data_IF_649802313792
#
_entry.id   IF_649802313792
#
_cell.length_a   1.000
_cell.length_b   1.000
_cell.length_c   1.000
_cell.angle_alpha   90.00
_cell.angle_beta   90.00
_cell.angle_gamma   90.00
#
_symmetry.space_group_name_H-M   'P 1'
#
loop_
_entity.id
_entity.type
_entity.pdbx_description
1 polymer ?
#
# COMPACT_ATOMS: atom_id res chain seq x y z
N UNK A 1 -9.01 -9.29 28.90
CA UNK A 1 -8.42 -10.20 27.69
C UNK A 1 -8.67 -9.86 26.35
N UNK A 2 -10.23 -8.66 26.21
CA UNK A 2 -11.20 -8.50 24.61
C UNK A 2 -9.95 -7.17 24.58
N UNK A 3 -9.99 -6.07 25.66
CA UNK A 3 -9.49 -4.80 24.99
C UNK A 3 -7.90 -5.39 24.37
N UNK A 4 -7.45 -5.94 25.17
CA UNK A 4 -5.71 -6.29 24.40
C UNK A 4 -5.66 -7.17 23.15
N UNK A 5 -6.77 -7.75 22.91
CA UNK A 5 -7.18 -8.05 21.52
C UNK A 5 -7.75 -7.00 20.68
N UNK A 6 -8.11 -6.49 20.95
CA UNK A 6 -8.78 -4.96 19.89
C UNK A 6 -7.20 -4.15 19.63
N UNK A 7 -6.85 -3.72 20.29
CA UNK A 7 -5.65 -2.93 20.92
C UNK A 7 -5.00 -3.50 19.58
N UNK A 8 -4.45 -4.91 20.26
CA UNK A 8 -3.13 -5.86 18.62
C UNK A 8 -3.56 -5.93 17.64
N UNK A 9 -4.99 -5.98 17.39
CA UNK A 9 -5.72 -6.23 16.05
C UNK A 9 -5.83 -4.51 15.60
N UNK A 10 -5.86 -3.54 16.22
CA UNK A 10 -5.48 -2.09 15.47
C UNK A 10 -4.43 -1.70 15.26
N UNK A 11 -3.39 -2.00 15.96
CA UNK A 11 -2.12 -1.62 16.16
C UNK A 11 -1.13 -2.19 14.92
N UNK A 12 -1.82 -3.84 14.66
CA UNK A 12 -1.41 -4.68 13.42
C UNK A 12 -1.68 -4.12 11.95
N UNK A 13 -3.23 -3.45 11.91
CA UNK A 13 -3.68 -2.95 10.83
C UNK A 13 -3.13 -1.71 10.93
N UNK A 14 -2.51 -0.89 11.82
CA UNK A 14 -2.19 0.59 11.13
C UNK A 14 -0.84 -0.19 10.76
N UNK A 15 0.19 -0.57 11.69
CA UNK A 15 1.28 -1.43 10.97
C UNK A 15 1.58 -1.63 9.72
N UNK A 16 0.42 -2.67 9.31
CA UNK A 16 0.27 -3.23 7.82
C UNK A 16 0.04 -2.02 7.22
N UNK A 17 -0.81 -0.60 7.60
CA UNK A 17 -1.40 0.17 6.86
C UNK A 17 0.14 1.31 6.28
N UNK A 18 1.12 1.29 7.38
CA UNK A 18 2.01 2.27 6.69
C UNK A 18 3.39 0.71 6.03
N UNK A 19 3.36 0.13 6.71
CA UNK A 19 4.09 -1.07 5.44
C UNK A 19 3.97 -1.02 4.24
N UNK A 20 2.77 -1.40 3.83
CA UNK A 20 2.22 -1.58 2.65
C UNK A 20 2.01 -0.08 1.83
N UNK A 21 1.91 1.08 2.38
CA UNK A 21 2.18 2.10 1.72
C UNK A 21 3.59 2.35 1.33
N UNK A 22 4.81 1.91 2.29
CA UNK A 22 6.36 2.33 1.91
C UNK A 22 6.68 1.34 0.85
N UNK A 23 6.44 0.10 1.03
CA UNK A 23 6.11 -0.89 -0.16
C UNK A 23 5.76 -0.51 -1.59
N UNK A 24 4.75 0.24 -1.65
CA UNK A 24 4.56 0.54 -2.99
C UNK A 24 4.93 2.00 -3.77
N UNK A 25 5.20 2.84 -2.37
CA UNK A 25 5.80 4.45 -2.62
C UNK A 25 7.13 4.28 -3.69
N UNK A 26 8.00 3.52 -3.57
CA UNK A 26 9.08 3.21 -4.88
C UNK A 26 8.58 3.29 -6.25
N UNK A 27 7.22 2.64 -6.15
CA UNK A 27 7.03 2.40 -7.46
C UNK A 27 6.33 3.41 -7.98
N UNK A 28 5.41 3.96 -7.45
CA UNK A 28 5.13 5.04 -7.57
C UNK A 28 5.87 6.90 -7.64
N UNK A 29 7.34 6.50 -7.32
CA UNK A 29 8.38 7.09 -7.38
C UNK A 29 8.98 7.08 -8.46
N UNK A 30 8.96 5.95 -8.74
CA UNK A 30 10.24 5.22 -10.46
C UNK A 30 9.01 5.96 -11.39
N UNK A 31 7.93 5.64 -11.56
CA UNK A 31 7.09 6.26 -12.46
C UNK A 31 6.51 7.88 -12.24
N UNK A 32 6.60 8.17 -10.95
CA UNK A 32 7.00 10.04 -11.28
C UNK A 32 7.69 10.15 -11.98
N UNK A 33 9.16 9.90 -11.45
CA UNK A 33 10.03 10.30 -12.14
C UNK A 33 10.24 9.91 -13.79
N UNK A 34 9.85 9.03 -13.86
CA UNK A 34 9.67 8.46 -15.64
C UNK A 34 8.51 9.59 -16.40
N UNK A 35 8.02 9.94 -16.08
CA UNK A 35 7.06 10.92 -16.86
C UNK A 35 7.49 11.72 -16.93
N UNK A 36 8.62 12.05 -15.83
CA UNK A 36 9.45 13.52 -15.98
C UNK A 36 10.14 13.97 -17.04
N UNK A 37 10.40 12.45 -17.56
CA UNK A 37 11.64 12.64 -18.94
C UNK A 37 10.20 13.36 -20.28
N UNK A 38 9.43 12.79 -20.51
CA UNK A 38 8.47 13.35 -21.26
C UNK A 38 7.23 14.78 -21.18
N UNK A 39 7.54 15.42 -19.76
CA UNK A 39 7.25 16.47 -19.93
C UNK A 39 7.28 17.65 -18.75
N UNK A 40 6.37 17.73 -17.47
CA UNK A 40 6.91 18.80 -16.50
C UNK A 40 8.07 17.67 -15.62
N UNK A 41 9.25 17.84 -15.91
CA UNK A 41 10.53 17.31 -15.58
C UNK A 41 10.84 17.67 -13.96
N UNK A 42 10.31 19.46 -13.84
CA UNK A 42 10.66 19.61 -12.48
C UNK A 42 9.69 19.66 -11.21
N UNK A 43 8.34 19.49 -11.54
CA UNK A 43 7.71 18.92 -11.06
C UNK A 43 7.52 17.32 -10.53
N UNK A 44 7.97 17.01 -11.34
CA UNK A 44 7.96 15.45 -11.33
C UNK A 44 9.41 15.14 -10.63
N UNK A 45 10.43 16.00 -10.99
CA UNK A 45 11.96 15.72 -9.53
C UNK A 45 11.41 15.91 -8.27
N UNK A 46 10.39 17.23 -8.12
CA UNK A 46 9.94 17.52 -7.12
C UNK A 46 9.30 16.83 -6.00
N UNK A 47 8.57 16.28 -7.02
CA UNK A 47 7.32 15.27 -6.45
C UNK A 47 8.03 13.72 -6.11
N UNK A 48 9.23 13.39 -6.70
CA UNK A 48 9.42 12.15 -6.61
C UNK A 48 10.29 12.56 -5.13
N UNK A 49 11.08 13.55 -4.77
CA UNK A 49 11.16 13.82 -3.32
C UNK A 49 10.52 13.91 -2.44
N UNK A 50 9.38 14.29 -2.61
CA UNK A 50 8.41 14.43 -1.63
C UNK A 50 7.55 13.20 -1.28
N UNK A 51 7.66 12.43 -2.22
CA UNK A 51 7.39 10.69 -2.35
C UNK A 51 8.38 10.24 -1.57
N UNK A 52 9.80 10.67 -1.69
CA UNK A 52 10.51 9.39 -0.60
C UNK A 52 11.12 9.96 0.57
N UNK A 53 10.21 10.84 1.27
CA UNK A 53 10.32 11.46 2.55
C UNK A 53 8.50 11.06 2.83
N UNK A 54 7.99 10.95 2.00
CA UNK A 54 6.52 10.29 2.50
C UNK A 54 6.38 8.55 2.70
N UNK A 55 7.68 7.86 1.75
CA UNK A 55 7.60 6.97 1.97
C UNK A 55 8.70 6.36 3.27
N UNK A 56 9.72 6.97 3.48
CA UNK A 56 10.64 7.24 4.45
C UNK A 56 9.71 7.54 6.15
N UNK A 57 9.19 8.50 5.92
CA UNK A 57 8.14 8.76 6.98
C UNK A 57 7.11 7.49 7.03
N UNK A 58 6.46 6.87 6.23
CA UNK A 58 5.51 5.28 6.75
C UNK A 58 6.68 4.53 7.02
N UNK A 59 7.93 4.59 6.73
CA UNK A 59 8.86 3.31 7.09
C UNK A 59 8.91 3.25 8.57
N UNK A 60 9.67 4.66 8.89
CA UNK A 60 9.67 4.91 9.92
C UNK A 60 8.65 4.69 10.92
N UNK A 61 7.07 4.59 10.60
CA UNK A 61 6.10 4.53 12.10
C UNK A 61 5.94 3.33 11.61
N UNK A 62 6.02 2.31 10.22
CA UNK A 62 5.74 0.67 10.24
C UNK A 62 6.87 0.30 11.11
N UNK A 63 8.07 0.36 11.22
CA UNK A 63 9.30 0.16 11.50
C UNK A 63 9.38 -0.87 13.42
N UNK A 64 9.15 0.66 13.79
CA UNK A 64 9.00 -0.03 15.59
C UNK A 64 7.85 -0.45 15.67
N UNK A 65 6.63 -0.19 15.25
CA UNK A 65 5.39 -1.18 15.18
C UNK A 65 4.95 -2.34 15.47
N UNK A 66 6.15 -3.14 13.99
CA UNK A 66 6.56 -4.34 14.16
C UNK A 66 7.27 -4.93 15.13
N UNK A 67 8.39 -5.22 15.94
CA UNK A 67 8.92 -5.18 17.26
C UNK A 67 7.52 -5.03 18.15
N UNK A 68 6.79 -4.40 18.41
CA UNK A 68 5.74 -3.93 19.06
C UNK A 68 4.71 -4.68 19.26
N UNK A 69 4.34 -5.39 18.41
CA UNK A 69 2.88 -6.22 17.85
C UNK A 69 3.73 -7.56 18.18
N UNK A 70 5.18 -7.71 17.84
CA UNK A 70 5.42 -9.07 18.23
C UNK A 70 5.64 -9.16 19.58
N UNK A 71 6.00 -8.34 20.20
CA UNK A 71 5.90 -8.40 21.98
C UNK A 71 4.55 -8.51 22.35
N UNK A 72 3.64 -7.94 22.12
CA UNK A 72 2.36 -7.99 22.29
C UNK A 72 1.81 -9.30 22.42
N UNK A 73 2.06 -10.26 21.27
CA UNK A 73 1.24 -10.94 20.66
C UNK A 73 2.04 -12.19 21.18
N UNK A 74 3.73 -12.49 21.77
CA UNK A 74 4.03 -13.13 22.49
C UNK A 74 3.53 -13.23 24.12
N UNK A 75 3.31 -11.72 24.66
CA UNK A 75 2.87 -11.71 26.08
C UNK A 75 1.49 -12.31 25.88
N UNK A 76 0.62 -12.80 25.01
CA UNK A 76 -0.29 -12.77 24.85
C UNK A 76 -0.40 -14.52 25.17
N UNK A 77 0.60 -15.23 24.88
CA UNK A 77 0.46 -16.72 24.67
C UNK A 77 0.63 -16.90 26.76
N UNK A 78 0.42 -17.99 27.05
CA UNK A 78 0.64 -18.80 28.29
C UNK A 78 1.81 -19.19 28.18
N UNK A 79 2.84 -19.53 27.43
CA UNK A 79 4.08 -19.60 27.52
C UNK A 79 4.51 -19.09 26.33
N UNK A 80 5.89 -18.11 26.80
CA UNK A 80 6.18 -17.27 26.07
C UNK A 80 7.38 -18.05 24.51
N UNK A 81 7.02 -17.81 23.66
CA UNK A 81 7.43 -18.59 22.23
C UNK A 81 9.27 -18.61 22.55
N UNK A 82 9.75 -19.57 22.11
CA UNK A 82 11.67 -19.67 22.15
C UNK A 82 11.48 -17.92 21.13
N UNK A 83 12.71 -17.39 21.54
CA UNK A 83 13.55 -16.33 20.63
C UNK A 83 13.43 -16.87 18.97
N UNK A 84 14.13 -18.11 19.31
CA UNK A 84 14.49 -18.42 17.71
C UNK A 84 12.77 -18.76 17.06
N UNK A 85 11.69 -19.03 17.66
CA UNK A 85 10.37 -19.41 17.08
C UNK A 85 10.40 -18.00 16.57
N UNK A 86 9.99 -17.09 16.89
CA UNK A 86 9.72 -16.01 16.55
C UNK A 86 10.77 -15.28 15.47
N UNK A 87 11.78 -15.21 15.41
CA UNK A 87 12.87 -15.34 14.65
C UNK A 87 12.79 -15.76 13.15
N UNK A 88 11.92 -16.83 13.33
CA UNK A 88 11.87 -17.64 12.12
C UNK A 88 10.53 -17.30 11.93
N UNK A 89 9.27 -16.50 12.04
CA UNK A 89 8.39 -15.93 11.53
C UNK A 89 8.28 -15.49 10.16
N UNK A 90 7.70 -16.07 9.15
CA UNK A 90 7.59 -15.19 7.64
C UNK A 90 7.99 -13.61 7.70
N UNK A 91 6.98 -13.21 8.95
CA UNK A 91 7.24 -12.08 8.80
C UNK A 91 8.47 -10.78 9.55
N UNK A 92 9.47 -12.07 10.11
CA UNK A 92 10.39 -11.45 11.07
C UNK A 92 11.63 -11.63 9.45
N UNK A 93 11.39 -12.53 8.86
CA UNK A 93 12.20 -12.72 7.64
C UNK A 93 12.12 -11.80 6.51
N UNK A 94 10.77 -11.18 6.64
CA UNK A 94 10.90 -9.54 5.67
C UNK A 94 11.39 -9.15 6.08
N UNK A 95 11.58 -8.70 7.40
CA UNK A 95 11.96 -6.97 7.89
C UNK A 95 13.42 -7.34 7.14
N UNK A 96 14.10 -8.48 7.35
CA UNK A 96 15.52 -8.48 6.38
C UNK A 96 15.81 -7.98 5.41
N UNK A 97 14.66 -7.86 4.15
CA UNK A 97 14.65 -7.22 2.88
C UNK A 97 14.29 -6.18 2.93
N UNK A 98 13.31 -5.66 3.77
CA UNK A 98 13.20 -4.17 4.31
C UNK A 98 13.55 -3.24 4.59
N UNK A 99 14.27 -4.20 5.58
CA UNK A 99 15.24 -2.37 6.37
C UNK A 99 16.79 -2.28 5.33
N UNK A 100 17.17 -2.72 4.25
CA UNK A 100 17.87 -2.66 3.41
C UNK A 100 17.41 -1.40 2.51
N UNK A 101 15.57 -1.89 2.31
CA UNK A 101 15.31 -0.93 1.11
C UNK A 101 15.15 -0.24 1.75
N UNK A 102 14.59 0.35 3.27
CA UNK A 102 14.57 1.49 3.23
C UNK A 102 15.68 2.19 4.27
N UNK A 103 17.17 1.67 3.94
CA UNK A 103 18.21 2.45 3.84
C UNK A 103 18.83 2.99 2.95
N UNK A 104 18.40 2.30 1.78
CA UNK A 104 18.53 2.50 0.33
C UNK A 104 17.61 3.76 -0.33
N UNK A 105 16.38 3.75 0.18
CA UNK A 105 15.78 4.64 0.16
C UNK A 105 16.06 6.44 0.60
N UNK A 106 16.28 6.24 2.19
CA UNK A 106 16.80 6.92 2.66
C UNK A 106 18.39 7.52 2.04
N UNK A 107 19.32 7.01 1.99
CA UNK A 107 20.48 6.93 1.16
C UNK A 107 19.91 7.83 -0.71
N UNK A 108 19.09 7.67 -1.20
CA UNK A 108 18.63 8.54 -2.20
C UNK A 108 17.80 9.27 -1.64
N UNK A 109 17.08 9.48 -0.61
CA UNK A 109 16.76 11.09 -0.38
C UNK A 109 18.21 11.88 0.24
N UNK A 110 18.67 11.43 0.34
CA UNK A 110 20.31 12.07 1.22
C UNK A 110 21.02 12.46 -0.17
N UNK A 111 21.02 11.94 -1.59
CA UNK A 111 21.27 11.68 -2.64
C UNK A 111 20.55 13.23 -3.18
N UNK A 112 19.30 13.17 -3.08
CA UNK A 112 18.25 13.97 -3.61
C UNK A 112 18.42 15.52 -3.34
N UNK A 113 18.66 15.45 -2.02
CA UNK A 113 19.19 16.81 -1.59
C UNK A 113 19.54 18.05 -2.47
N UNK A 114 20.52 17.96 -3.54
CA UNK A 114 20.85 18.71 -4.33
C UNK A 114 20.13 18.91 -5.71
N UNK A 115 18.74 17.85 -5.54
CA UNK A 115 18.07 18.44 -6.95
C UNK A 115 17.76 19.63 -6.64
N UNK A 116 17.35 20.50 -7.78
CA UNK A 116 16.88 22.21 -7.92
C UNK A 116 15.45 21.64 -6.87
N UNK A 117 15.31 23.21 -6.73
CA UNK A 117 13.78 23.28 -5.97
C UNK A 117 13.31 23.76 -7.32
N UNK A 118 12.10 23.62 -7.62
CA UNK A 118 10.94 23.31 -8.73
C UNK A 118 11.31 25.36 -9.71
N UNK A 119 12.79 25.33 -10.10
CA UNK A 119 12.84 26.37 -10.93
C UNK A 119 13.08 25.44 -12.18
N UNK A 120 12.99 26.41 -13.26
CA UNK A 120 13.14 25.37 -15.05
C UNK A 120 15.00 25.74 -14.90
N UNK A 121 15.08 26.85 -14.62
CA UNK A 121 16.47 26.77 -14.69
C UNK A 121 17.93 25.99 -13.84
N UNK A 122 17.01 25.30 -13.26
CA UNK A 122 17.44 24.41 -12.36
C UNK A 122 17.74 22.77 -12.91
N UNK A 123 16.55 22.68 -13.98
CA UNK A 123 16.64 21.56 -14.75
C UNK A 123 17.62 21.02 -15.81
N UNK A 124 18.15 21.94 -15.92
CA UNK A 124 19.58 22.48 -17.19
C UNK A 124 21.03 21.82 -16.71
N UNK A 125 21.04 21.86 -15.54
CA UNK A 125 21.99 21.44 -14.49
C UNK A 125 21.63 20.11 -14.08
N UNK A 126 20.81 19.42 -13.64
CA UNK A 126 20.70 17.83 -13.42
C UNK A 126 21.27 17.33 -14.54
N UNK A 127 22.39 16.66 -13.65
CA UNK A 127 23.46 15.16 -14.23
C UNK A 127 22.20 13.99 -14.69
N UNK A 128 22.40 13.63 -15.85
CA UNK A 128 21.35 12.44 -16.21
C UNK A 128 21.93 11.33 -15.59
N UNK A 129 23.40 11.45 -14.97
CA UNK A 129 24.13 9.87 -14.28
C UNK A 129 23.17 9.53 -12.52
N UNK A 130 22.80 11.26 -11.95
CA UNK A 130 22.15 11.11 -10.49
C UNK A 130 20.53 10.62 -10.90
N UNK A 131 20.12 10.92 -12.21
CA UNK A 131 18.59 10.38 -12.44
C UNK A 131 18.78 8.83 -12.38
N UNK A 132 20.14 8.15 -13.21
CA UNK A 132 19.86 6.96 -13.19
C UNK A 132 20.06 6.23 -12.12
N UNK A 133 20.96 6.66 -11.12
CA UNK A 133 21.04 6.23 -10.17
C UNK A 133 19.70 5.81 -9.15
N UNK A 134 18.78 7.14 -9.02
CA UNK A 134 17.42 7.07 -8.26
C UNK A 134 16.74 6.21 -8.90
N UNK A 135 16.74 6.45 -10.09
CA UNK A 135 16.02 5.08 -10.85
C UNK A 135 16.67 3.65 -10.39
N UNK A 136 17.74 3.34 -10.90
CA UNK A 136 18.18 1.83 -10.22
C UNK A 136 17.60 1.81 -8.30
N UNK A 137 18.38 2.88 -7.80
CA UNK A 137 18.03 2.38 -6.53
C UNK A 137 16.43 2.38 -5.90
N UNK A 138 15.37 3.15 -6.86
CA UNK A 138 14.14 2.94 -6.36
C UNK A 138 13.87 1.52 -7.01
N UNK A 139 14.30 0.49 -8.61
CA UNK A 139 13.83 -0.26 -8.31
C UNK A 139 14.64 -1.78 -7.84
N UNK A 140 15.58 -1.08 -7.12
CA UNK A 140 16.13 -2.53 -5.71
C UNK A 140 15.07 -2.31 -5.24
N UNK A 141 15.19 -1.21 -4.27
CA UNK A 141 13.76 -1.03 -2.87
C UNK A 141 12.54 -1.41 -3.23
N UNK A 142 12.06 -1.28 -4.36
CA UNK A 142 10.59 -2.07 -4.68
C UNK A 142 10.93 -3.32 -4.85
N UNK A 143 11.80 -4.04 -5.60
CA UNK A 143 12.74 -5.49 -5.77
C UNK A 143 12.96 -6.30 -4.23
N UNK A 144 13.26 -5.19 -3.41
CA UNK A 144 13.75 -5.84 -1.83
C UNK A 144 12.12 -5.80 -1.14
N UNK A 145 11.02 -4.98 -1.41
CA UNK A 145 9.97 -4.87 -0.76
C UNK A 145 9.25 -5.88 -1.17
N UNK A 146 9.80 -6.52 -2.51
CA UNK A 146 8.80 -7.37 -3.07
C UNK A 146 8.98 -8.77 -2.87
N UNK A 147 10.51 -8.94 -2.38
CA UNK A 147 10.48 -10.03 -2.13
C UNK A 147 10.26 -10.35 -0.35
N UNK A 148 10.74 -9.22 0.28
CA UNK A 148 10.15 -9.65 1.59
C UNK A 148 8.46 -9.61 2.04
N UNK A 149 7.81 -9.07 0.68
CA UNK A 149 6.22 -9.34 1.01
C UNK A 149 6.19 -10.58 0.60
N UNK A 150 7.07 -11.65 -0.62
CA UNK A 150 7.07 -12.93 -1.04
C UNK A 150 7.04 -13.61 0.32
N UNK A 151 8.06 -13.27 1.06
CA UNK A 151 8.82 -13.77 2.39
C UNK A 151 8.02 -14.00 3.08
N UNK A 152 6.79 -12.50 3.42
CA UNK A 152 5.76 -12.70 4.49
C UNK A 152 4.81 -13.27 4.05
N UNK A 153 4.43 -13.95 2.94
CA UNK A 153 3.38 -14.81 2.42
C UNK A 153 3.65 -16.23 2.88
N UNK A 154 4.72 -16.40 3.29
CA UNK A 154 5.20 -17.87 3.61
C UNK A 154 5.86 -18.50 2.49
N UNK A 155 6.04 -18.08 1.23
CA UNK A 155 6.47 -19.06 -0.28
C UNK A 155 7.42 -19.84 0.41
N UNK A 156 7.88 -19.68 1.78
CA UNK A 156 9.51 -20.64 2.04
C UNK A 156 8.57 -21.54 2.86
N UNK A 157 7.81 -21.60 3.18
CA UNK A 157 6.76 -22.68 3.89
C UNK A 157 7.09 -23.73 2.62
N UNK A 158 6.06 -25.31 3.31
CA UNK A 158 5.99 -26.23 2.42
C UNK A 158 4.40 -26.02 2.23
N UNK A 159 4.42 -26.49 0.87
CA UNK A 159 2.93 -26.80 0.30
C UNK A 159 2.15 -27.50 0.96
N UNK A 160 1.00 -26.99 1.15
CA UNK A 160 -0.49 -27.79 2.17
C UNK A 160 -0.64 -29.58 1.44
N UNK A 161 -0.88 -30.21 2.36
CA UNK A 161 -0.73 -31.47 1.63
C UNK A 161 -1.76 -31.85 0.54
N UNK A 162 -1.52 -32.40 -0.48
CA UNK A 162 -1.97 -32.64 -1.82
C UNK A 162 -1.89 -31.15 -3.33
N UNK A 163 -0.95 -30.58 -2.52
CA UNK A 163 -0.61 -29.32 -3.65
C UNK A 163 0.44 -29.51 -3.98
N UNK A 164 0.68 -29.80 -5.50
CA UNK A 164 2.29 -29.68 -6.10
C UNK A 164 2.74 -27.85 -5.79
N UNK A 165 3.97 -28.16 -5.69
CA UNK A 165 4.86 -26.81 -5.49
C UNK A 165 4.93 -25.82 -6.24
N UNK A 166 5.18 -26.08 -7.82
CA UNK A 166 4.85 -25.03 -8.64
C UNK A 166 3.37 -24.26 -8.90
N UNK A 167 2.32 -25.46 -8.00
CA UNK A 167 0.94 -24.75 -8.25
C UNK A 167 0.76 -23.45 -6.78
N UNK A 168 1.44 -24.23 -5.36
CA UNK A 168 1.90 -23.11 -4.59
C UNK A 168 2.48 -22.12 -4.77
N UNK A 169 3.69 -21.93 -6.19
CA UNK A 169 4.21 -20.96 -5.76
C UNK A 169 3.61 -20.01 -6.69
N UNK A 170 3.13 -20.42 -7.86
CA UNK A 170 1.94 -19.70 -8.76
C UNK A 170 0.93 -19.15 -8.00
N UNK A 171 0.41 -19.66 -6.95
CA UNK A 171 -0.64 -19.18 -6.08
C UNK A 171 0.11 -18.19 -5.50
N UNK A 172 1.14 -18.24 -4.55
CA UNK A 172 1.66 -16.91 -3.47
C UNK A 172 2.27 -15.58 -4.50
N UNK A 173 2.79 -16.18 -5.90
CA UNK A 173 2.84 -14.55 -6.83
C UNK A 173 1.68 -14.03 -7.27
N UNK A 174 1.06 -14.89 -7.47
CA UNK A 174 -0.09 -14.68 -7.37
C UNK A 174 -1.01 -13.07 -6.48
N UNK A 175 -1.47 -13.51 -5.15
CA UNK A 175 -1.48 -13.25 -3.97
C UNK A 175 -0.37 -11.83 -3.73
N UNK A 176 0.44 -12.51 -3.98
CA UNK A 176 1.58 -11.09 -3.85
C UNK A 176 1.14 -9.74 -5.28
N UNK A 177 1.11 -9.75 -6.45
CA UNK A 177 0.99 -9.31 -7.12
C UNK A 177 -0.60 -8.46 -6.98
N UNK A 178 -1.51 -9.28 -6.87
CA UNK A 178 -2.88 -8.78 -5.85
C UNK A 178 -2.62 -7.41 -4.65
N UNK A 179 -1.66 -7.77 -3.58
CA UNK A 179 -1.41 -6.93 -2.87
C UNK A 179 -0.67 -6.03 -3.24
N UNK A 180 0.14 -5.92 -4.05
CA UNK A 180 1.09 -5.10 -4.72
C UNK A 180 -0.30 -4.10 -5.15
N UNK A 181 -0.59 -4.23 -6.04
CA UNK A 181 -1.42 -3.58 -6.77
C UNK A 181 -2.74 -2.40 -5.44
N UNK A 182 -2.49 -2.61 -4.81
CA UNK A 182 -3.74 -2.62 -3.01
C UNK A 182 -2.80 -1.91 -2.37
N UNK A 183 -1.61 -1.97 -2.20
CA UNK A 183 -0.61 -1.33 -1.56
C UNK A 183 -0.10 0.13 -2.60
N UNK A 184 -0.36 0.07 -4.07
CA UNK A 184 -0.36 0.82 -5.06
C UNK A 184 -1.39 2.08 -4.53
N UNK A 185 -2.80 1.76 -4.44
CA UNK A 185 -3.86 2.46 -4.13
C UNK A 185 -3.72 3.30 -3.00
N UNK A 186 -2.85 2.52 -1.52
CA UNK A 186 -2.56 2.91 -0.27
C UNK A 186 -1.41 4.41 -0.69
N UNK A 187 -0.77 3.88 -1.69
CA UNK A 187 0.37 4.64 -1.72
C UNK A 187 -0.16 6.09 -2.42
N UNK A 188 -0.86 5.90 -3.24
CA UNK A 188 -1.72 6.58 -4.31
C UNK A 188 -2.69 7.73 -3.22
N UNK A 189 -3.30 7.27 -2.65
CA UNK A 189 -4.16 7.91 -1.59
C UNK A 189 -3.20 8.82 -0.49
N UNK A 190 -2.10 7.97 0.14
CA UNK A 190 -1.24 8.73 0.83
C UNK A 190 -0.42 9.79 0.38
N UNK A 191 -0.01 9.65 -1.03
CA UNK A 191 0.21 10.81 -1.35
C UNK A 191 -0.70 11.51 -1.52
N UNK A 192 -1.99 12.09 -2.09
CA UNK A 192 -2.70 12.76 -1.98
C UNK A 192 -2.90 13.72 -0.18
N UNK A 193 -3.00 13.05 0.18
CA UNK A 193 -3.10 13.73 1.95
C UNK A 193 -1.61 14.34 2.13
N UNK A 194 -0.98 13.47 1.56
CA UNK A 194 0.76 14.16 1.63
C UNK A 194 0.83 15.87 0.76
N UNK A 195 -0.18 15.76 -0.35
CA UNK A 195 0.04 16.88 -1.36
C UNK A 195 -1.05 18.00 -0.40
N UNK A 196 -1.77 17.01 0.08
CA UNK A 196 -2.97 18.17 0.48
C UNK A 196 -1.87 19.25 1.93
N UNK A 197 -1.41 18.38 2.52
CA UNK A 197 -0.22 18.85 4.06
C UNK A 197 0.66 20.32 2.86
N UNK A 198 1.34 19.46 1.74
CA UNK A 198 2.07 20.60 1.08
C UNK A 198 1.26 21.82 0.13
N UNK A 199 -0.32 21.62 -0.06
CA UNK A 199 -1.24 22.76 -0.67
C UNK A 199 -0.30 24.01 -0.94
N UNK A 200 -0.05 24.98 -0.11
CA UNK A 200 0.96 25.87 0.02
C UNK A 200 2.39 26.46 -0.17
N UNK A 201 2.98 25.37 -0.36
CA UNK A 201 4.28 25.12 -0.85
C UNK A 201 4.68 25.38 -2.22
N UNK A 202 5.57 25.98 -2.66
CA UNK A 202 6.03 26.08 -4.02
C UNK A 202 6.25 24.31 -4.23
N UNK A 203 5.85 24.08 -5.43
CA UNK A 203 5.37 24.55 -6.49
C UNK A 203 3.64 24.15 -6.62
N UNK A 204 3.38 23.64 -5.57
CA UNK A 204 1.64 23.57 -5.29
C UNK A 204 0.88 24.73 -4.95
N UNK A 205 1.28 25.99 -4.90
CA UNK A 205 0.73 27.17 -4.75
C UNK A 205 -0.07 27.58 -5.75
N UNK A 206 0.17 27.07 -7.27
CA UNK A 206 0.16 27.36 -8.29
C UNK A 206 -1.09 26.14 -8.42
N UNK A 207 -2.43 26.35 -8.83
CA UNK A 207 -3.18 25.54 -9.41
C UNK A 207 -3.07 24.48 -10.17
N UNK A 208 -2.54 24.76 -11.30
CA UNK A 208 -2.16 23.81 -12.62
C UNK A 208 -1.56 23.09 -11.79
N UNK A 209 -0.23 23.33 -11.36
CA UNK A 209 0.84 22.00 -10.92
C UNK A 209 0.28 21.26 -9.50
N UNK A 210 -0.85 21.45 -8.81
CA UNK A 210 -1.62 21.26 -7.73
C UNK A 210 -2.43 20.05 -8.28
N UNK A 211 -2.92 20.71 -9.45
CA UNK A 211 -4.35 19.96 -10.39
C UNK A 211 -3.72 18.89 -10.73
N UNK A 212 -1.98 18.76 -11.61
CA UNK A 212 -1.56 17.68 -12.13
C UNK A 212 -1.00 16.50 -11.06
N UNK A 213 -0.17 17.25 -10.37
CA UNK A 213 -0.19 16.08 -9.31
C UNK A 213 -1.54 15.66 -8.23
N UNK A 214 -2.29 16.02 -8.14
CA UNK A 214 -3.76 15.64 -7.71
C UNK A 214 -4.00 14.43 -8.46
N UNK A 215 -4.02 14.29 -9.83
CA UNK A 215 -4.66 13.77 -10.67
C UNK A 215 -3.59 12.29 -10.81
N UNK A 216 -2.44 12.99 -10.91
CA UNK A 216 -1.32 11.90 -10.68
C UNK A 216 -1.60 10.85 -9.94
N UNK A 217 -1.54 11.53 -8.65
CA UNK A 217 -1.73 10.39 -7.39
C UNK A 217 -3.08 9.88 -7.75
N UNK A 218 -3.73 10.36 -7.75
CA UNK A 218 -5.23 9.63 -7.84
C UNK A 218 -5.76 8.62 -8.66
N UNK A 219 -4.93 8.88 -9.76
CA UNK A 219 -4.80 7.44 -11.05
C UNK A 219 -4.37 6.45 -10.43
N UNK A 220 -3.14 6.71 -9.38
CA UNK A 220 -3.02 5.26 -9.04
C UNK A 220 -3.90 4.79 -7.61
N UNK A 221 -4.16 5.45 -6.99
CA UNK A 221 -5.27 5.91 -5.73
C UNK A 221 -6.42 4.93 -6.23
N UNK A 222 -7.00 5.51 -7.63
CA UNK A 222 -8.00 4.27 -8.15
C UNK A 222 -7.41 3.18 -8.64
N UNK A 223 -6.51 3.14 -9.49
CA UNK A 223 -6.22 2.30 -10.44
C UNK A 223 -5.37 0.66 -9.42
N UNK A 224 -5.33 1.25 -8.25
CA UNK A 224 -5.13 -0.12 -7.57
C UNK A 224 -5.99 -1.11 -6.86
N UNK A 225 -6.89 -0.23 -6.55
CA UNK A 225 -8.31 -1.27 -5.98
C UNK A 225 -8.54 -1.88 -7.46
N UNK A 226 -8.91 -1.30 -8.61
CA UNK A 226 -9.49 -2.11 -9.76
C UNK A 226 -9.28 -3.59 -9.88
N UNK A 227 -8.18 -4.18 -9.91
CA UNK A 227 -7.88 -5.43 -9.91
C UNK A 227 -8.69 -7.05 -8.86
N UNK A 228 -8.77 -6.13 -7.28
CA UNK A 228 -9.13 -6.89 -6.42
C UNK A 228 -10.41 -6.60 -6.16
N UNK A 229 -10.96 -5.66 -6.78
CA UNK A 229 -12.74 -5.42 -6.87
C UNK A 229 -13.11 -6.31 -8.11
N UNK A 230 -12.49 -6.10 -9.42
CA UNK A 230 -12.72 -7.30 -10.52
C UNK A 230 -12.94 -8.38 -10.09
N UNK A 231 -11.72 -9.10 -9.19
CA UNK A 231 -11.44 -10.23 -8.79
C UNK A 231 -12.72 -10.56 -8.42
N UNK A 232 -12.81 -10.11 -7.18
CA UNK A 232 -14.23 -10.56 -6.31
C UNK A 232 -15.33 -10.26 -6.98
N UNK A 233 -15.98 -9.47 -7.46
CA UNK A 233 -16.80 -9.31 -8.80
C UNK A 233 -17.31 -10.55 -9.93
N UNK A 234 -15.99 -11.00 -10.19
CA UNK A 234 -15.82 -12.36 -10.96
C UNK A 234 -15.97 -13.84 -10.57
N UNK A 235 -15.49 -13.64 -9.06
CA UNK A 235 -15.77 -14.99 -8.24
C UNK A 235 -16.95 -14.91 -7.90
N UNK A 236 -17.97 -13.91 -7.39
CA UNK A 236 -19.37 -13.65 -7.09
C UNK A 236 -20.25 -14.50 -8.21
N UNK A 237 -19.80 -13.99 -9.78
CA UNK A 237 -20.38 -14.17 -11.11
C UNK A 237 -20.78 -15.73 -10.93
N UNK A 238 -18.97 -16.03 -10.88
CA UNK A 238 -19.03 -17.42 -11.02
C UNK A 238 -19.45 -18.50 -10.05
N UNK A 239 -19.90 -18.40 -8.69
CA UNK A 239 -20.79 -18.73 -8.13
C UNK A 239 -21.85 -18.97 -8.08
N UNK A 240 -22.70 -17.75 -8.66
CA UNK A 240 -24.00 -17.49 -9.25
C UNK A 240 -23.98 -18.09 -10.83
N UNK A 241 -23.22 -18.41 -11.37
CA UNK A 241 -23.20 -19.16 -12.54
C UNK A 241 -23.60 -20.64 -12.26
N UNK A 242 -22.63 -21.01 -11.44
CA UNK A 242 -22.26 -22.34 -10.88
C UNK A 242 -23.76 -22.83 -9.86
N UNK A 243 -24.64 -21.91 -9.57
CA UNK A 243 -25.53 -22.38 -8.59
C UNK A 243 -26.46 -22.42 -9.30
N UNK A 244 -26.95 -21.57 -10.65
CA UNK A 244 -27.86 -21.54 -11.67
C UNK A 244 -28.12 -22.69 -12.38
N UNK A 245 -26.84 -23.52 -12.76
CA UNK A 245 -26.69 -24.27 -13.57
C UNK A 245 -26.47 -25.94 -12.64
N UNK A 246 -26.46 -25.91 -11.32
CA UNK A 246 -26.39 -26.87 -10.69
C UNK A 246 -27.65 -26.99 -10.26
N UNK A 247 -28.61 -26.36 -9.89
CA UNK A 247 -29.93 -26.01 -9.39
C UNK A 247 -29.72 -25.47 -7.94
N UNK A 248 -28.67 -25.72 -7.36
CA UNK A 248 -28.14 -25.66 -6.02
C UNK A 248 -28.45 -24.38 -5.61
N UNK A 249 -29.16 -23.91 -4.39
CA UNK A 249 -29.58 -22.02 -4.20
C UNK A 249 -28.65 -21.84 -3.98
N UNK A 250 -27.99 -20.80 -3.90
CA UNK A 250 -27.08 -19.58 -3.78
C UNK A 250 -26.97 -19.29 -2.55
N UNK A 251 -26.39 -19.34 -1.68
CA UNK A 251 -26.07 -18.88 -0.32
C UNK A 251 -25.03 -18.02 -0.04
N UNK A 252 -25.42 -16.35 -0.16
CA UNK A 252 -25.07 -15.23 0.19
C UNK A 252 -24.25 -15.16 1.42
N UNK A 253 -24.64 -15.76 2.11
CA UNK A 253 -23.85 -15.59 4.09
C UNK A 253 -22.64 -15.91 3.63
N UNK A 254 -21.92 -16.53 2.98
CA UNK A 254 -20.76 -17.35 3.39
C UNK A 254 -20.11 -15.67 2.44
N UNK A 255 -20.31 -14.82 1.37
CA UNK A 255 -20.06 -14.04 0.34
C UNK A 255 -20.35 -12.44 1.57
N UNK A 256 -21.40 -12.40 2.39
CA UNK A 256 -21.68 -10.93 2.83
C UNK A 256 -20.19 -10.50 3.32
N UNK A 257 -18.97 -10.71 3.81
CA UNK A 257 -18.03 -9.87 4.27
C UNK A 257 -17.18 -9.70 3.17
N UNK A 258 -16.97 -10.52 2.36
CA UNK A 258 -16.45 -10.28 0.86
C UNK A 258 -17.26 -9.38 -0.06
N UNK A 259 -18.61 -9.30 0.24
CA UNK A 259 -19.17 -8.20 -0.37
C UNK A 259 -19.42 -6.48 0.24
N UNK A 260 -19.36 -6.80 1.27
CA UNK A 260 -18.81 -5.55 2.35
C UNK A 260 -17.89 -4.73 2.42
N UNK A 261 -16.69 -6.09 2.23
CA UNK A 261 -15.07 -5.12 1.73
C UNK A 261 -15.02 -4.96 0.61
N UNK A 262 -15.72 -5.51 -0.26
CA UNK A 262 -15.71 -5.09 -1.60
C UNK A 262 -16.30 -3.79 -2.18
N UNK A 263 -17.27 -3.24 -1.19
CA UNK A 263 -18.41 -2.28 -1.50
C UNK A 263 -17.51 -1.04 -0.93
N UNK A 264 -16.95 -1.20 0.30
CA UNK A 264 -16.04 0.19 1.23
C UNK A 264 -15.32 0.06 0.22
N UNK A 265 -14.55 -0.66 -0.08
CA UNK A 265 -13.42 -0.63 -1.63
C UNK A 265 -13.43 0.11 -2.26
N UNK A 266 -14.72 -0.20 -3.11
CA UNK A 266 -15.54 0.92 -4.18
C UNK A 266 -16.31 2.00 -4.08
N UNK A 267 -16.10 2.38 -2.80
CA UNK A 267 -16.30 3.94 -1.86
C UNK A 267 -15.39 4.59 -1.62
N UNK A 268 -14.45 3.76 -1.64
CA UNK A 268 -12.99 4.80 -1.49
C UNK A 268 -12.98 4.86 -3.17
N UNK A 269 -12.78 4.23 -4.03
CA UNK A 269 -12.71 4.61 -4.91
C UNK A 269 -12.99 5.54 -5.89
N UNK A 270 -14.57 5.56 -5.84
CA UNK A 270 -15.23 6.63 -5.85
C UNK A 270 -14.74 8.03 -5.52
N UNK A 271 -14.87 7.83 -4.29
CA UNK A 271 -14.28 8.88 -3.62
C UNK A 271 -13.18 9.57 -3.98
N UNK A 272 -11.95 8.73 -4.52
CA UNK A 272 -10.63 9.15 -4.48
C UNK A 272 -10.81 9.40 -5.84
N UNK A 273 -11.83 9.10 -7.28
CA UNK A 273 -12.29 9.47 -8.76
C UNK A 273 -12.79 11.10 -8.69
N UNK A 274 -13.27 11.46 -7.25
CA UNK A 274 -13.62 12.73 -7.80
C UNK A 274 -12.55 13.77 -7.86
N UNK A 275 -11.33 13.09 -7.39
CA UNK A 275 -10.43 14.36 -7.61
C UNK A 275 -9.60 13.95 -9.26
N UNK A 276 -9.83 13.14 -9.89
CA UNK A 276 -9.61 12.82 -11.17
C UNK A 276 -10.11 13.99 -12.21
N UNK A 277 -11.47 14.50 -11.68
CA UNK A 277 -12.22 15.26 -12.49
C UNK A 277 -12.32 16.67 -11.92
N UNK A 278 -12.47 16.68 -10.37
CA UNK A 278 -12.22 17.80 -9.74
C UNK A 278 -11.05 18.38 -8.81
N UNK A 279 -9.79 18.36 -9.30
CA UNK A 279 -8.37 17.74 -8.20
C UNK A 279 -8.31 19.03 -7.83
N UNK A 280 -9.07 20.37 -7.88
CA UNK A 280 -8.71 21.49 -6.61
C UNK A 280 -9.88 21.29 -5.56
N UNK A 281 -10.80 19.80 -5.65
CA UNK A 281 -11.36 19.24 -3.85
C UNK A 281 -10.64 18.88 -3.36
N UNK A 282 -9.32 18.73 -3.87
CA UNK A 282 -8.43 17.96 -2.96
C UNK A 282 -7.46 18.66 -1.90
N UNK A 283 -8.39 20.49 -2.15
CA UNK A 283 -7.74 21.18 -1.01
C UNK A 283 -8.93 21.11 -0.05
N UNK A 284 -9.52 20.07 0.16
CA UNK A 284 -10.59 20.03 1.47
C UNK A 284 -10.07 18.95 2.05
N UNK A 285 -9.71 18.70 3.51
CA UNK A 285 -9.49 17.96 4.17
C UNK A 285 -10.15 16.88 4.69
N UNK A 286 -11.69 17.03 4.43
CA UNK A 286 -12.84 16.52 4.72
C UNK A 286 -13.07 15.52 3.43
N UNK A 287 -12.88 15.92 2.51
CA UNK A 287 -12.82 15.26 1.12
C UNK A 287 -11.73 14.02 1.08
N UNK A 288 -10.61 14.39 1.58
CA UNK A 288 -9.61 13.84 1.57
C UNK A 288 -9.57 12.43 2.48
N UNK A 289 -10.02 12.72 3.54
CA UNK A 289 -10.23 11.76 5.06
C UNK A 289 -11.42 10.63 4.22
N UNK A 290 -12.10 11.23 3.40
CA UNK A 290 -13.07 10.17 3.31
C UNK A 290 -12.76 8.65 2.77
N UNK A 291 -12.50 8.92 1.42
CA UNK A 291 -12.10 7.65 1.24
C UNK A 291 -11.07 6.59 2.45
N UNK A 292 -10.26 7.17 3.19
CA UNK A 292 -9.63 6.87 4.51
C UNK A 292 -10.61 6.26 5.83
N UNK A 293 -11.43 6.80 5.59
CA UNK A 293 -13.19 6.39 6.90
C UNK A 293 -13.46 4.98 6.06
N UNK A 294 -13.89 4.79 4.45
CA UNK A 294 -13.97 3.54 4.49
C UNK A 294 -13.09 2.82 4.58
N UNK A 295 -11.70 2.81 4.04
CA UNK A 295 -10.48 2.04 4.47
C UNK A 295 -10.33 1.18 5.74
N UNK A 296 -10.55 2.25 6.58
CA UNK A 296 -10.95 2.01 8.53
C UNK A 296 -12.23 1.03 8.68
N UNK A 297 -13.34 1.70 8.06
CA UNK A 297 -14.53 0.74 8.06
C UNK A 297 -14.02 -0.60 7.63
N UNK A 298 -13.62 -0.71 6.39
CA UNK A 298 -13.19 -2.08 6.07
C UNK A 298 -12.20 -3.03 6.76
N UNK A 299 -11.67 -1.78 7.23
CA UNK A 299 -10.07 -3.13 8.62
C UNK A 299 -11.19 -3.73 9.91
N UNK A 300 -12.34 -2.70 10.28
CA UNK A 300 -13.51 -3.37 11.16
C UNK A 300 -14.07 -4.50 10.70
N UNK A 301 -14.41 -4.44 9.58
CA UNK A 301 -15.72 -5.50 9.45
C UNK A 301 -15.07 -7.40 9.78
N UNK A 302 -14.17 -7.62 10.17
CA UNK A 302 -13.67 -8.70 10.80
C UNK A 302 -14.17 -8.91 12.13
N UNK A 303 -13.95 -7.59 12.67
CA UNK A 303 -14.21 -7.69 14.31
C UNK A 303 -15.14 -7.91 14.75
N UNK A 304 -16.42 -7.47 13.53
CA UNK A 304 -17.73 -7.96 14.22
C UNK A 304 -18.12 -9.58 13.61
N UNK A 305 -17.51 -10.36 13.59
CA UNK A 305 -17.84 -11.72 13.00
C UNK A 305 -16.83 -12.57 15.07
N UNK A 306 -16.43 -11.86 15.69
CA UNK A 306 -15.87 -12.18 17.12
C UNK A 306 -16.73 -12.02 18.15
N UNK A 307 -18.01 -11.41 17.71
CA UNK A 307 -18.75 -10.51 18.79
C UNK A 307 -20.10 -11.41 18.77
N UNK A 308 -20.17 -11.87 17.30
CA UNK A 308 -21.87 -12.93 17.34
C UNK A 308 -21.26 -14.15 17.69
N UNK A 309 -22.33 -14.18 18.82
CA UNK A 309 -22.37 -16.33 19.26
C UNK A 309 -22.60 -16.79 18.19
N UNK A 310 -21.92 -17.99 17.61
CA UNK A 310 -22.17 -18.94 16.82
C UNK A 310 -23.08 -19.93 17.12
N UNK A 311 -24.32 -20.00 16.41
CA UNK A 311 -25.30 -20.31 16.55
C UNK A 311 -25.32 -22.22 16.94
#
# INVERSE_FOLDING_TARGET
>A
MQMTFILIYWLGNLQALFAQTAQALPFLILMTLLAGRKGNAALCLWGGRQLLRLDLFCAALSLPLFPLMLLLEALRQPQMPPLADLLAQPATVALLAWLPATLLLWGLLRASRHWPDATDQAITAYRASDLRLTLWGCLLALLLFLLGSLLATGLLLAPPQGMERSNFVLLQIRQALHLLFRYLSLAGGAALLWLWHLRHRAPLADERQFSLAVRWCAVWAVAGYLPSILDFWSTLLAALLRSLRSGIPFDIMPQMNALALSVLAALAIISWSVFLYRPLKARSLALQLLPWCFLIMRMAVPLTQLQLPRP
#
